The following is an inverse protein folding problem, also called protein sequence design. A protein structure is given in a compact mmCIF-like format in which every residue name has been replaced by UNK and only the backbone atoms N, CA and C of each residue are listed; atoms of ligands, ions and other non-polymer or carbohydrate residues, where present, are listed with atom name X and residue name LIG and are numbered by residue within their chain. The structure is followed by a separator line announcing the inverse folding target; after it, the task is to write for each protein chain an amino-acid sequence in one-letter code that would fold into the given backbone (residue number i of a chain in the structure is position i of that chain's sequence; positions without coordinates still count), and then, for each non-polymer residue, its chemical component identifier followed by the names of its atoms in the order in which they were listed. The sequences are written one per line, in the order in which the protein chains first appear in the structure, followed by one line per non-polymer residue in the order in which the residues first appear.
data_IF_833653832361
#
_entry.id   IF_833653832361
#
_cell.length_a   1.000
_cell.length_b   1.000
_cell.length_c   1.000
_cell.angle_alpha   90.00
_cell.angle_beta   90.00
_cell.angle_gamma   90.00
#
_symmetry.space_group_name_H-M   'P 1'
#
loop_
_entity.id
_entity.type
_entity.pdbx_description
1 polymer ?
#
# COMPACT_ATOMS: atom_id res chain seq x y z
N UNK A 1 -12.22 38.59 4.19
CA UNK A 1 -12.29 37.77 4.51
C UNK A 1 -13.37 36.82 3.39
N UNK A 2 -12.61 35.80 3.05
CA UNK A 2 -13.86 34.80 2.19
C UNK A 2 -12.65 33.68 1.89
N UNK A 3 -13.14 32.48 1.92
CA UNK A 3 -12.40 31.25 1.26
C UNK A 3 -11.42 30.62 2.31
N UNK A 4 -11.97 30.04 3.62
CA UNK A 4 -11.04 29.08 4.95
C UNK A 4 -11.65 27.77 4.74
N UNK A 5 -12.88 27.71 4.29
CA UNK A 5 -13.76 26.86 5.44
C UNK A 5 -14.57 25.69 4.06
N UNK A 6 -13.67 25.23 3.41
CA UNK A 6 -14.56 23.80 3.04
C UNK A 6 -13.78 22.20 2.67
N UNK A 7 -12.91 22.03 3.67
CA UNK A 7 -12.07 21.20 3.62
C UNK A 7 -12.30 20.20 4.94
N UNK A 8 -13.43 20.05 5.23
CA UNK A 8 -14.05 18.94 6.20
C UNK A 8 -14.76 17.83 5.68
N UNK A 9 -13.92 16.72 5.09
CA UNK A 9 -14.76 15.71 4.23
C UNK A 9 -16.49 15.55 5.03
N UNK A 10 -17.24 15.17 4.49
CA UNK A 10 -18.29 14.65 4.57
C UNK A 10 -18.37 13.78 5.47
N UNK A 11 -18.68 13.41 6.54
CA UNK A 11 -18.49 12.69 7.28
C UNK A 11 -19.33 10.66 6.83
N UNK A 12 -20.27 11.24 6.45
CA UNK A 12 -21.39 10.35 5.79
C UNK A 12 -20.86 10.06 4.37
N UNK A 13 -19.62 10.61 3.91
CA UNK A 13 -19.45 10.14 2.30
C UNK A 13 -18.29 9.53 2.17
N UNK A 14 -17.56 9.80 3.62
CA UNK A 14 -15.98 9.25 3.99
C UNK A 14 -16.40 7.93 4.11
N UNK A 15 -17.50 7.90 5.43
CA UNK A 15 -18.00 6.32 5.34
C UNK A 15 -18.42 5.15 4.35
N UNK A 16 -18.77 5.93 3.27
CA UNK A 16 -19.73 5.25 2.03
C UNK A 16 -18.37 5.07 0.97
N UNK A 17 -17.02 5.71 1.21
CA UNK A 17 -16.20 5.71 0.41
C UNK A 17 -15.26 4.30 0.96
N UNK A 18 -15.45 4.55 2.40
CA UNK A 18 -14.48 3.25 3.06
C UNK A 18 -15.33 1.92 3.02
N UNK A 19 -16.74 1.91 3.12
CA UNK A 19 -17.51 0.83 3.06
C UNK A 19 -17.37 -0.05 1.23
N UNK A 20 -17.19 0.80 0.25
CA UNK A 20 -17.38 0.92 -1.24
C UNK A 20 -15.98 -0.06 -1.45
N UNK A 21 -14.91 0.24 -0.65
CA UNK A 21 -13.59 -0.36 -0.83
C UNK A 21 -12.83 -1.11 -0.19
N UNK A 22 -13.67 -1.31 0.66
CA UNK A 22 -13.61 -2.98 2.26
C UNK A 22 -14.57 -4.11 0.71
N UNK A 23 -15.84 -3.43 0.22
CA UNK A 23 -16.53 -4.36 -0.37
C UNK A 23 -15.77 -4.70 -1.83
N UNK A 24 -14.81 -3.85 -1.93
CA UNK A 24 -14.08 -3.79 -3.63
C UNK A 24 -12.92 -4.77 -3.47
N UNK A 25 -12.25 -4.60 -2.13
CA UNK A 25 -11.20 -5.61 -1.93
C UNK A 25 -11.76 -6.87 -1.59
N UNK A 26 -12.36 -7.01 -1.00
CA UNK A 26 -13.07 -8.50 -0.27
C UNK A 26 -13.25 -8.89 -1.62
N UNK A 27 -13.84 -8.40 -2.98
CA UNK A 27 -14.53 -9.19 -4.16
C UNK A 27 -13.28 -9.56 -4.70
N UNK A 28 -12.72 -8.21 -5.29
CA UNK A 28 -10.94 -8.44 -6.15
C UNK A 28 -10.26 -10.07 -5.35
N UNK A 29 -10.20 -9.70 -4.39
CA UNK A 29 -9.88 -11.07 -3.25
C UNK A 29 -10.06 -12.33 -3.74
N UNK A 30 -11.76 -12.25 -3.37
CA UNK A 30 -11.98 -13.86 -3.73
C UNK A 30 -12.59 -13.87 -5.19
N UNK A 31 -12.90 -13.10 -5.93
CA UNK A 31 -13.42 -14.26 -7.40
C UNK A 31 -12.38 -13.03 -8.21
N UNK A 32 -11.59 -12.46 -8.07
CA UNK A 32 -10.55 -11.97 -9.13
C UNK A 32 -11.10 -10.54 -9.46
N UNK A 33 -9.96 -9.49 -9.89
CA UNK A 33 -10.48 -8.04 -11.00
C UNK A 33 -11.26 -8.52 -11.68
N UNK A 34 -10.68 -9.24 -12.99
CA UNK A 34 -11.41 -9.32 -13.89
C UNK A 34 -13.35 -9.46 -14.24
N UNK A 35 -13.55 -10.46 -12.94
CA UNK A 35 -14.55 -11.36 -12.64
C UNK A 35 -15.67 -10.28 -12.18
N UNK A 36 -15.30 -9.35 -11.20
CA UNK A 36 -15.63 -8.51 -10.29
C UNK A 36 -16.02 -6.81 -11.50
N UNK A 37 -17.56 -6.66 -11.19
CA UNK A 37 -17.94 -5.01 -11.96
C UNK A 37 -18.41 -3.97 -10.83
N UNK A 38 -18.52 -3.54 -11.00
CA UNK A 38 -19.06 -1.86 -10.28
C UNK A 38 -20.60 -2.40 -9.65
N UNK A 39 -21.45 -3.32 -10.38
CA UNK A 39 -23.02 -3.24 -10.68
C UNK A 39 -22.49 -4.71 -9.22
N UNK A 40 -21.88 -5.99 -8.88
CA UNK A 40 -21.64 -6.49 -8.05
C UNK A 40 -21.43 -6.10 -6.54
N UNK A 41 -20.26 -4.67 -6.51
CA UNK A 41 -19.99 -4.31 -5.67
C UNK A 41 -21.29 -3.22 -5.09
N UNK A 42 -21.97 -2.88 -6.21
CA UNK A 42 -23.29 -2.10 -5.80
C UNK A 42 -24.24 -3.22 -4.65
N UNK A 43 -24.39 -4.41 -5.41
CA UNK A 43 -25.55 -5.02 -5.34
C UNK A 43 -25.23 -6.05 -3.69
N UNK A 44 -23.59 -6.15 -3.36
CA UNK A 44 -23.22 -6.23 -1.87
C UNK A 44 -23.50 -5.33 -0.44
N UNK A 45 -23.56 -4.03 -1.26
CA UNK A 45 -23.58 -3.12 -0.27
C UNK A 45 -25.11 -2.64 -0.64
N UNK A 46 -25.93 -3.62 -1.30
CA UNK A 46 -27.06 -2.69 -0.89
C UNK A 46 -27.41 -1.62 -1.86
N UNK A 47 -26.61 -1.05 -2.65
CA UNK A 47 -26.78 0.19 -3.19
C UNK A 47 -26.96 0.20 -4.61
N UNK A 48 -27.80 1.34 -5.24
CA UNK A 48 -27.14 1.22 -6.80
C UNK A 48 -26.26 1.65 -7.06
N UNK A 49 -25.91 1.10 -8.32
CA UNK A 49 -25.02 1.32 -9.25
C UNK A 49 -24.90 2.78 -9.24
N UNK A 50 -25.29 3.62 -9.77
CA UNK A 50 -25.34 5.11 -9.91
C UNK A 50 -24.81 5.97 -8.72
N UNK A 51 -25.38 5.11 -7.36
CA UNK A 51 -24.57 5.75 -6.44
C UNK A 51 -23.17 5.66 -6.26
N UNK A 52 -22.75 4.21 -6.44
CA UNK A 52 -21.52 3.93 -6.75
C UNK A 52 -20.62 4.85 -7.80
N UNK A 53 -21.17 5.19 -8.76
CA UNK A 53 -20.94 6.00 -9.51
C UNK A 53 -20.67 7.57 -9.42
N UNK A 54 -21.11 8.00 -7.83
CA UNK A 54 -20.90 9.42 -7.49
C UNK A 54 -19.67 9.59 -6.77
N UNK A 55 -19.06 8.39 -6.32
CA UNK A 55 -18.03 8.16 -5.45
C UNK A 55 -16.35 7.90 -6.29
N UNK A 56 -16.77 7.30 -7.33
CA UNK A 56 -16.06 6.41 -8.29
C UNK A 56 -16.29 6.68 -9.56
N UNK A 57 -15.82 7.40 -10.55
CA UNK A 57 -16.00 7.19 -12.12
C UNK A 57 -15.90 6.10 -12.63
N UNK A 58 -15.06 5.10 -12.04
CA UNK A 58 -14.33 3.52 -12.93
C UNK A 58 -14.10 2.80 -11.63
N UNK A 59 -14.47 1.67 -12.41
CA UNK A 59 -13.78 0.36 -11.49
C UNK A 59 -12.38 0.57 -11.47
N UNK A 60 -11.64 1.15 -12.43
CA UNK A 60 -10.18 1.41 -12.19
C UNK A 60 -9.84 2.24 -10.83
N UNK A 61 -10.74 3.31 -11.44
CA UNK A 61 -10.37 4.22 -9.92
C UNK A 61 -10.77 3.49 -8.46
N UNK A 62 -12.03 2.92 -8.57
CA UNK A 62 -11.73 1.97 -6.79
C UNK A 62 -10.58 1.26 -6.87
N UNK A 63 -10.11 0.32 -7.94
CA UNK A 63 -9.14 -0.80 -7.79
C UNK A 63 -7.58 0.68 -7.27
N UNK A 64 -7.92 1.66 -8.08
CA UNK A 64 -6.37 2.64 -7.29
C UNK A 64 -6.40 2.98 -6.49
N UNK A 65 -7.78 3.22 -5.72
CA UNK A 65 -8.24 3.62 -4.01
C UNK A 65 -7.94 2.10 -3.33
N UNK A 66 -8.42 1.59 -3.74
CA UNK A 66 -7.88 -0.18 -2.81
C UNK A 66 -6.34 0.08 -2.76
N UNK A 67 -5.38 -0.07 -3.97
CA UNK A 67 -4.06 0.21 -4.06
C UNK A 67 -3.43 1.24 -3.00
N UNK A 68 -3.78 2.34 -3.04
CA UNK A 68 -3.51 3.20 -2.38
C UNK A 68 -3.79 3.00 -0.81
N UNK A 69 -4.57 3.05 -0.34
CA UNK A 69 -5.07 1.62 1.08
C UNK A 69 -3.84 1.31 1.50
N UNK A 70 -3.64 -0.16 0.11
CA UNK A 70 -3.32 -0.88 0.93
C UNK A 70 -1.55 -0.43 1.07
N UNK A 71 -0.96 0.63 0.61
CA UNK A 71 0.71 1.07 0.06
C UNK A 71 0.56 2.01 1.33
N UNK A 72 -0.50 2.94 1.85
CA UNK A 72 -0.48 3.38 2.52
C UNK A 72 -0.12 2.61 4.11
N UNK A 73 -1.45 1.82 4.06
CA UNK A 73 -0.84 0.79 5.23
C UNK A 73 0.43 0.01 5.61
N UNK A 74 0.99 0.01 4.49
CA UNK A 74 2.53 -0.99 4.28
C UNK A 74 3.43 -0.11 4.99
N UNK A 75 3.12 1.76 4.08
CA UNK A 75 4.05 2.74 4.83
C UNK A 75 4.17 2.78 5.89
N UNK A 76 2.92 2.95 6.67
CA UNK A 76 2.70 3.33 8.41
C UNK A 76 3.18 2.22 8.82
N UNK A 77 3.35 0.74 8.39
CA UNK A 77 4.50 -0.48 9.48
C UNK A 77 5.41 -0.20 9.17
N UNK A 78 6.01 0.31 8.16
CA UNK A 78 7.60 0.72 7.53
C UNK A 78 7.79 1.72 8.92
N UNK A 79 6.86 2.98 8.22
CA UNK A 79 7.60 4.17 9.47
C UNK A 79 7.57 3.55 10.89
N UNK A 80 6.48 2.60 11.33
CA UNK A 80 6.30 2.41 12.78
C UNK A 80 7.65 1.68 13.03
N UNK A 81 7.77 0.73 12.40
CA UNK A 81 8.93 0.00 12.92
C UNK A 81 10.43 0.77 12.65
N UNK A 82 10.93 1.69 11.93
CA UNK A 82 11.57 2.10 11.67
C UNK A 82 12.36 3.21 12.68
N UNK A 83 10.95 3.58 13.25
CA UNK A 83 11.32 4.53 14.13
C UNK A 83 11.28 3.72 15.56
N UNK A 84 11.43 2.72 15.87
CA UNK A 84 11.37 2.22 17.15
C UNK A 84 12.84 2.36 17.77
N UNK A 85 12.41 2.84 19.05
CA UNK A 85 14.19 3.00 19.77
C UNK A 85 14.60 1.66 20.11
N UNK A 86 15.06 1.01 19.05
CA UNK A 86 15.70 0.17 19.08
C UNK A 86 17.49 0.25 17.60
N UNK A 87 17.88 -1.05 17.84
CA UNK A 87 19.21 -0.90 16.68
C UNK A 87 18.91 -0.45 15.31
N UNK A 88 19.50 0.24 14.71
CA UNK A 88 18.99 0.30 12.69
C UNK A 88 19.13 -1.38 12.42
N UNK A 89 20.02 -1.94 12.87
CA UNK A 89 20.22 -3.09 12.45
C UNK A 89 18.66 -4.48 12.67
N UNK A 90 18.33 -4.17 13.69
CA UNK A 90 16.81 -4.78 14.34
C UNK A 90 15.85 -4.03 13.84
N UNK A 91 15.40 -2.60 13.52
CA UNK A 91 14.58 -1.80 12.74
C UNK A 91 14.11 -2.49 11.07
N UNK A 92 15.87 -2.80 10.68
CA UNK A 92 15.65 -3.31 9.11
C UNK A 92 14.96 -4.58 9.14
N UNK A 93 15.64 -5.47 10.28
CA UNK A 93 15.08 -6.41 10.31
C UNK A 93 13.93 -7.10 10.70
N UNK A 94 13.63 -6.47 11.46
CA UNK A 94 11.79 -6.97 12.13
C UNK A 94 11.00 -6.17 11.33
N UNK A 95 11.40 -5.22 10.11
CA UNK A 95 10.38 -4.86 8.84
C UNK A 95 10.57 -5.57 7.44
N UNK A 96 11.68 -6.03 7.61
CA UNK A 96 11.70 -7.21 6.19
C UNK A 96 10.93 -8.34 6.67
N UNK A 97 10.97 -8.59 8.47
CA UNK A 97 10.29 -9.88 8.67
C UNK A 97 8.54 -9.57 8.42
N UNK A 98 8.08 -8.43 8.88
CA UNK A 98 7.08 -7.50 8.84
C UNK A 98 6.18 -7.87 7.33
N UNK A 99 7.28 -7.54 6.26
CA UNK A 99 6.83 -7.29 5.02
C UNK A 99 6.41 -8.81 4.49
N UNK A 100 7.36 -10.14 5.09
CA UNK A 100 7.34 -11.21 4.36
C UNK A 100 5.58 -11.61 5.27
N UNK A 101 5.78 -11.54 6.20
CA UNK A 101 4.43 -11.91 6.89
C UNK A 101 3.36 -11.49 6.54
N UNK A 102 3.65 -10.12 5.83
CA UNK A 102 1.83 -9.78 5.24
C UNK A 102 2.05 -10.00 4.02
N UNK A 103 3.13 -10.64 2.56
CA UNK A 103 2.98 -11.15 1.92
C UNK A 103 2.27 -12.48 2.28
N UNK A 104 2.89 -13.26 2.80
CA UNK A 104 1.87 -14.43 3.48
C UNK A 104 0.55 -14.54 3.63
N UNK A 105 0.28 -13.65 4.27
CA UNK A 105 -1.13 -13.41 4.77
C UNK A 105 -2.18 -12.94 3.73
N UNK A 106 -1.53 -11.97 2.98
CA UNK A 106 -2.33 -11.70 1.83
C UNK A 106 -2.20 -12.72 0.73
N UNK A 107 -1.07 -13.45 0.51
CA UNK A 107 -1.20 -14.87 -0.11
C UNK A 107 -1.65 -15.99 -0.06
N UNK A 108 -2.45 -15.93 0.93
CA UNK A 108 -3.64 -16.34 0.77
C UNK A 108 -4.48 -17.40 -0.21
N UNK A 109 -4.99 -16.86 -0.95
CA UNK A 109 -5.48 -16.74 -2.26
C UNK A 109 -4.99 -16.39 -3.64
N UNK A 110 -3.56 -17.08 -3.67
CA UNK A 110 -2.83 -16.97 -4.84
C UNK A 110 -3.05 -16.01 -6.15
N UNK A 111 -3.42 -16.79 -6.48
CA UNK A 111 -4.15 -16.81 -8.16
C UNK A 111 -4.84 -15.17 -8.14
N UNK A 112 -5.67 -14.65 -7.22
CA UNK A 112 -6.49 -13.48 -7.53
C UNK A 112 -5.81 -12.04 -6.81
N UNK A 113 -4.98 -11.76 -6.13
CA UNK A 113 -3.92 -11.33 -5.34
C UNK A 113 -3.10 -11.16 -7.04
N UNK A 114 -2.36 -12.08 -7.37
CA UNK A 114 -1.59 -11.98 -8.67
C UNK A 114 -2.14 -11.06 -9.75
N UNK A 115 -2.78 -11.23 -9.47
CA UNK A 115 -4.17 -10.35 -10.80
C UNK A 115 -3.69 -9.08 -9.98
N UNK A 116 -4.54 -8.81 -9.36
CA UNK A 116 -4.51 -7.34 -8.48
C UNK A 116 -3.42 -6.38 -8.45
N UNK A 117 -2.08 -7.48 -8.40
CA UNK A 117 -0.64 -6.63 -8.26
C UNK A 117 -0.90 -6.68 -9.67
N UNK A 118 -0.55 -7.42 -10.78
CA UNK A 118 -0.29 -7.32 -12.17
C UNK A 118 -1.30 -5.98 -12.86
N UNK A 119 -1.84 -5.71 -12.80
CA UNK A 119 -3.33 -5.11 -13.06
C UNK A 119 -3.14 -3.39 -12.47
N UNK A 120 -2.59 -3.54 -10.78
CA UNK A 120 -1.39 -2.87 -10.52
C UNK A 120 -0.34 -1.74 -11.03
N UNK A 121 0.52 -2.54 -11.27
CA UNK A 121 1.79 -2.59 -12.07
C UNK A 121 1.40 -1.98 -13.35
N UNK A 122 0.58 -2.98 -14.42
CA UNK A 122 0.54 -1.89 -15.35
C UNK A 122 0.03 -0.65 -16.02
N UNK A 123 -0.96 -0.21 -14.82
CA UNK A 123 -1.50 0.85 -15.10
C UNK A 123 -1.58 1.87 -13.73
N UNK A 124 -0.98 1.78 -13.26
CA UNK A 124 -0.86 2.39 -11.59
C UNK A 124 0.52 2.74 -11.28
N UNK A 125 1.56 2.87 -12.18
CA UNK A 125 2.74 3.00 -12.14
C UNK A 125 3.44 3.98 -10.95
N UNK A 126 2.88 5.48 -11.27
CA UNK A 126 2.78 6.43 -10.76
C UNK A 126 2.66 6.42 -9.04
N UNK A 127 1.81 5.38 -8.32
CA UNK A 127 1.64 5.32 -7.07
C UNK A 127 2.68 4.04 -6.97
N UNK A 128 2.62 3.13 -7.19
CA UNK A 128 4.15 2.44 -7.28
C UNK A 128 5.10 2.66 -6.49
N UNK A 129 5.47 3.97 -7.84
CA UNK A 129 7.15 4.17 -7.44
C UNK A 129 7.17 5.31 -6.56
N UNK A 130 6.16 6.55 -6.09
CA UNK A 130 6.25 6.90 -5.33
C UNK A 130 5.88 6.37 -3.58
N UNK A 131 5.65 4.66 -3.62
CA UNK A 131 5.20 3.81 -2.47
C UNK A 131 7.18 3.68 -2.82
N UNK A 132 7.89 3.51 -3.45
CA UNK A 132 9.14 2.88 -3.49
C UNK A 132 10.17 3.55 -3.21
N UNK A 133 9.87 4.68 -3.47
CA UNK A 133 10.97 5.95 -3.09
C UNK A 133 10.38 6.07 -1.32
N UNK A 134 9.50 6.36 -1.35
CA UNK A 134 8.92 6.96 0.04
C UNK A 134 9.87 5.59 1.51
N UNK A 135 9.86 4.26 0.63
CA UNK A 135 9.99 2.99 1.53
C UNK A 135 11.74 3.49 1.61
N UNK A 136 12.45 3.34 0.29
CA UNK A 136 13.91 3.66 -0.04
C UNK A 136 14.86 5.05 1.11
N UNK A 137 13.70 5.87 1.32
CA UNK A 137 13.87 7.11 1.55
C UNK A 137 14.16 6.86 3.58
N UNK A 138 12.91 5.81 4.18
CA UNK A 138 13.09 5.70 5.27
C UNK A 138 14.37 4.15 5.27
N UNK A 139 14.60 3.60 4.36
CA UNK A 139 15.92 2.86 4.51
C UNK A 139 16.87 3.45 4.61
N UNK A 140 17.30 4.83 3.93
CA UNK A 140 18.35 5.52 3.96
C UNK A 140 17.80 6.33 5.43
N UNK A 141 17.37 6.72 5.96
CA UNK A 141 17.62 7.10 6.94
C UNK A 141 18.06 6.28 8.27
N UNK A 142 17.51 4.68 8.34
CA UNK A 142 17.97 4.12 9.54
C UNK A 142 19.45 3.75 8.73
N UNK A 143 19.59 3.53 7.79
CA UNK A 143 20.94 3.10 7.27
C UNK A 143 21.96 4.19 7.79
N UNK A 144 21.74 5.87 7.65
CA UNK A 144 22.17 6.50 8.25
C UNK A 144 23.04 7.11 9.93
N UNK A 145 21.68 6.36 10.42
CA UNK A 145 21.53 6.46 11.69
C UNK A 145 22.18 4.95 12.55
N UNK A 146 22.48 4.47 11.80
CA UNK A 146 23.30 2.94 12.08
C UNK A 146 24.78 3.11 11.74
N UNK A 147 25.05 3.78 10.68
CA UNK A 147 26.87 4.36 10.72
C UNK A 147 27.05 5.33 11.69
N UNK A 148 26.22 6.78 11.82
CA UNK A 148 26.76 7.08 12.73
C UNK A 148 26.43 6.75 14.51
N UNK A 149 25.92 5.56 14.73
CA UNK A 149 26.15 4.61 15.56
C UNK A 149 27.19 3.94 15.64
N UNK A 150 27.99 3.71 14.40
CA UNK A 150 28.90 2.87 14.38
C UNK A 150 28.33 1.12 14.03
N UNK A 151 26.87 0.67 13.84
CA UNK A 151 26.42 -0.47 13.51
C UNK A 151 27.06 -0.55 12.54
N UNK A 152 26.77 -0.17 11.23
CA UNK A 152 26.95 -0.16 10.28
C UNK A 152 28.50 0.27 9.05
N UNK A 153 29.34 -0.46 8.61
CA UNK A 153 30.78 0.04 7.71
C UNK A 153 30.36 1.80 7.27
N UNK A 154 30.85 2.47 6.98
CA UNK A 154 30.76 4.13 6.27
C UNK A 154 30.51 3.26 4.81
N UNK A 155 29.71 4.10 4.07
CA UNK A 155 28.94 4.08 2.78
C UNK A 155 28.00 4.83 2.51
N UNK A 156 27.86 5.18 1.35
CA UNK A 156 26.66 6.14 0.64
C UNK A 156 25.28 5.56 1.02
N UNK A 157 24.59 6.49 2.04
CA UNK A 157 23.04 5.56 2.43
C UNK A 157 22.18 5.24 1.60
N UNK A 158 22.27 6.51 0.59
CA UNK A 158 21.43 6.23 -0.73
C UNK A 158 21.22 4.94 -1.73
N UNK A 159 22.76 4.47 -1.81
CA UNK A 159 23.25 3.79 -2.57
C UNK A 159 22.53 1.97 -1.92
N UNK A 160 23.42 2.12 -0.55
CA UNK A 160 23.14 1.04 0.30
C UNK A 160 21.37 0.64 0.48
N UNK A 161 20.57 1.90 0.97
CA UNK A 161 18.98 1.69 0.90
C UNK A 161 18.60 0.95 -0.11
N UNK A 162 18.91 1.53 -1.69
CA UNK A 162 18.22 0.81 -3.39
C UNK A 162 18.87 -0.48 -2.90
N UNK A 163 20.09 -0.84 -2.64
CA UNK A 163 21.02 -2.29 -2.74
C UNK A 163 19.84 -3.60 -1.93
N UNK A 164 19.74 -2.32 -0.33
CA UNK A 164 18.84 -3.39 0.50
C UNK A 164 17.86 -3.41 -0.30
N UNK A 165 16.71 -2.19 -0.86
CA UNK A 165 15.53 -2.81 -1.48
C UNK A 165 15.25 -3.73 -2.11
N UNK A 166 16.64 -3.57 -3.29
CA UNK A 166 16.38 -4.71 -4.38
C UNK A 166 16.78 -6.47 -3.86
N UNK A 167 17.34 -6.46 -2.87
CA UNK A 167 17.79 -7.87 -2.00
C UNK A 167 16.85 -8.32 -0.84
N UNK A 168 15.55 -7.42 -0.78
CA UNK A 168 14.62 -7.78 0.11
C UNK A 168 13.38 -7.59 -0.59
N UNK A 169 12.94 -7.24 -2.07
CA UNK A 169 12.00 -6.94 -3.32
C UNK A 169 11.44 -8.81 -3.18
N UNK A 170 11.52 -9.62 -3.53
CA UNK A 170 11.39 -10.93 -3.21
C UNK A 170 10.24 -11.32 -2.18
N UNK A 171 10.61 -10.72 -0.75
CA UNK A 171 9.76 -10.99 0.07
C UNK A 171 8.74 -10.49 -0.04
N UNK A 172 8.63 -9.27 -1.04
CA UNK A 172 7.23 -8.10 -0.95
C UNK A 172 6.15 -8.77 -2.17
N UNK A 173 6.41 -9.28 -2.98
CA UNK A 173 6.06 -9.96 -4.30
C UNK A 173 6.21 -11.44 -4.73
N UNK A 174 4.85 -11.86 -5.22
CA UNK A 174 5.03 -13.81 -5.57
C UNK A 174 5.71 -13.70 -6.97
N UNK A 175 6.36 -14.48 -6.81
CA UNK A 175 6.81 -15.55 -8.16
C UNK A 175 5.55 -16.20 -9.03
#
# INVERSE_FOLDING_TARGET
MSEAANIVADPTRQENVTRILDCAERLFRHYGYGKTNVADIARELGMSPANIYRFFASKVEIHQAVCGRMLGASYKMAYEIMHLPISAEERLRRYTHAQYKMTLEVMLDQEKVHEMVIVALERDWGVIDAHVNRIHDLYAEVIREGIEAGEFREQDPETASRCFGAATVILCHPQ
#
